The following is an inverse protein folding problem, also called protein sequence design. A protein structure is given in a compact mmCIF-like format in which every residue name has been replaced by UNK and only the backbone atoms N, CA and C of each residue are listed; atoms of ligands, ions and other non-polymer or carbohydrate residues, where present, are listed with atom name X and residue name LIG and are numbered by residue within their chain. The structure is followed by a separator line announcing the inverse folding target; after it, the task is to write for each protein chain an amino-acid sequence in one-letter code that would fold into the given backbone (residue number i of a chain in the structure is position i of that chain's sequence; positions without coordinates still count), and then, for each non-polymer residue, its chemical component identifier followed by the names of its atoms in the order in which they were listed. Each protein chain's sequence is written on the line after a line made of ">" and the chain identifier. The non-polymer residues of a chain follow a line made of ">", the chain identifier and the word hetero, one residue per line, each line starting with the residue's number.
data_IF_763789964750
#
_entry.id   IF_763789964750
#
_cell.length_a   1.000
_cell.length_b   1.000
_cell.length_c   1.000
_cell.angle_alpha   90.00
_cell.angle_beta   90.00
_cell.angle_gamma   90.00
#
_symmetry.space_group_name_H-M   'P 1'
#
loop_
_entity.id
_entity.type
_entity.pdbx_description
1 polymer ?
#
# COMPACT_ATOMS: atom_id res chain seq x y z
N UNK A 1 5.53 93.18 76.61
CA UNK A 1 5.62 94.25 75.80
C UNK A 1 5.48 93.24 74.18
N UNK A 2 4.34 93.25 73.98
CA UNK A 2 4.23 92.69 72.60
C UNK A 2 3.80 93.80 71.34
N UNK A 3 4.68 94.18 70.52
CA UNK A 3 4.37 94.79 69.62
C UNK A 3 3.25 94.94 68.24
N UNK A 4 2.69 95.67 68.23
CA UNK A 4 1.25 95.23 67.13
C UNK A 4 2.14 95.54 65.42
N UNK A 5 1.97 94.19 65.53
CA UNK A 5 2.08 93.70 63.64
C UNK A 5 1.63 94.73 62.97
N UNK A 6 2.24 94.97 62.15
CA UNK A 6 2.01 96.40 60.73
C UNK A 6 1.31 96.28 59.98
N UNK A 7 0.53 96.26 59.45
CA UNK A 7 -0.40 96.46 58.31
C UNK A 7 0.23 95.43 56.96
N UNK A 8 0.94 96.38 56.80
CA UNK A 8 2.32 96.10 55.34
C UNK A 8 2.78 94.26 55.65
N UNK A 9 2.65 94.05 57.00
CA UNK A 9 3.33 92.55 57.08
C UNK A 9 2.03 91.57 56.83
N UNK A 10 0.77 91.92 57.39
CA UNK A 10 -0.43 90.65 57.10
C UNK A 10 -0.26 90.80 55.42
N UNK A 11 -0.06 92.62 54.61
CA UNK A 11 -0.82 92.50 53.47
C UNK A 11 0.68 91.38 52.66
N UNK A 12 1.83 91.33 53.05
CA UNK A 12 2.28 90.08 52.24
C UNK A 12 2.59 89.30 52.65
N UNK A 13 2.36 89.05 53.99
CA UNK A 13 2.04 87.34 54.37
C UNK A 13 0.36 86.46 53.43
N UNK A 14 -0.22 87.60 53.20
CA UNK A 14 -1.31 87.45 52.26
C UNK A 14 -1.13 87.30 50.97
N UNK A 15 -0.31 88.06 50.41
CA UNK A 15 0.21 87.66 49.47
C UNK A 15 0.67 86.68 49.26
N UNK A 16 1.86 86.06 49.96
CA UNK A 16 2.83 85.17 49.91
C UNK A 16 1.87 83.81 50.01
N UNK A 17 0.42 83.48 50.74
CA UNK A 17 -0.14 82.88 50.96
C UNK A 17 -1.01 82.43 49.34
N UNK A 18 -1.76 83.91 48.97
CA UNK A 18 -2.03 83.40 47.72
C UNK A 18 -1.49 82.90 47.07
N UNK A 19 -0.26 83.17 46.54
CA UNK A 19 0.90 83.22 45.67
C UNK A 19 1.45 81.32 45.89
N UNK A 20 1.50 80.94 46.88
CA UNK A 20 1.04 79.48 47.59
C UNK A 20 0.41 79.15 47.06
N UNK A 21 -1.03 79.45 47.48
CA UNK A 21 -1.94 78.84 46.98
C UNK A 21 -2.28 78.74 45.46
N UNK A 22 -2.45 79.64 44.45
CA UNK A 22 -2.14 79.64 42.93
C UNK A 22 -0.37 78.67 42.53
N UNK A 23 0.25 78.58 42.96
CA UNK A 23 1.14 77.58 42.78
C UNK A 23 0.98 76.10 43.07
N UNK A 24 0.32 76.03 44.09
CA UNK A 24 -0.53 74.15 44.66
C UNK A 24 -1.44 74.55 43.57
N UNK A 25 -2.52 75.18 43.52
CA UNK A 25 -3.51 74.92 42.33
C UNK A 25 -2.93 74.88 40.53
N UNK A 26 -2.08 75.10 40.87
CA UNK A 26 -1.50 75.53 38.98
C UNK A 26 -0.06 73.77 39.11
N UNK A 27 -0.05 73.45 40.49
CA UNK A 27 0.19 72.11 40.06
C UNK A 27 -0.55 70.90 40.59
N UNK A 28 -1.61 71.00 40.92
CA UNK A 28 -2.75 70.03 41.11
C UNK A 28 -3.34 70.10 39.79
N UNK A 29 -3.43 71.43 38.81
CA UNK A 29 -3.74 71.10 37.27
C UNK A 29 -3.44 70.46 36.37
N UNK A 30 -1.79 70.62 36.73
CA UNK A 30 -1.12 70.03 35.24
C UNK A 30 -0.85 68.55 36.19
N UNK A 31 -0.79 68.10 37.46
CA UNK A 31 -0.99 66.62 37.07
C UNK A 31 -2.53 65.88 36.93
N UNK A 32 -3.64 66.87 36.97
CA UNK A 32 -5.09 66.03 36.61
C UNK A 32 -4.74 66.33 35.01
N UNK A 33 -4.33 67.23 34.47
CA UNK A 33 -3.70 66.86 32.81
C UNK A 33 -3.46 65.60 32.78
N UNK A 34 -2.18 65.54 33.29
CA UNK A 34 -0.99 64.45 33.13
C UNK A 34 -1.89 62.81 33.15
N UNK A 35 -2.59 62.68 34.25
CA UNK A 35 -3.33 61.87 34.45
C UNK A 35 -4.61 61.42 33.53
N UNK A 36 -4.97 62.73 33.09
CA UNK A 36 -5.94 62.65 31.94
C UNK A 36 -5.25 62.24 30.51
N UNK A 37 -4.47 62.90 30.26
CA UNK A 37 -3.53 62.69 28.77
C UNK A 37 -3.05 61.07 29.21
N UNK A 38 -2.88 60.71 29.79
CA UNK A 38 -2.34 58.97 30.66
C UNK A 38 -3.69 58.08 30.49
N UNK A 39 -4.44 58.34 30.75
CA UNK A 39 -5.79 57.37 30.76
C UNK A 39 -6.15 57.48 29.52
N UNK A 40 -6.33 58.86 28.59
CA UNK A 40 -6.45 58.48 27.53
C UNK A 40 -5.34 57.47 26.77
N UNK A 41 -4.52 57.38 26.75
CA UNK A 41 -2.69 57.26 25.91
C UNK A 41 -3.45 55.38 26.82
N UNK A 42 -4.41 55.15 27.60
CA UNK A 42 -4.18 53.45 27.98
C UNK A 42 -5.33 53.11 27.67
N UNK A 43 -6.59 53.95 27.42
CA UNK A 43 -8.14 53.66 27.08
C UNK A 43 -7.81 52.94 25.49
N UNK A 44 -7.17 53.82 24.49
CA UNK A 44 -6.90 53.09 23.45
C UNK A 44 -6.85 51.88 23.37
N UNK A 45 -5.65 51.38 24.27
CA UNK A 45 -5.27 50.11 23.86
C UNK A 45 -6.00 48.75 24.68
N UNK A 46 -6.87 49.79 25.52
CA UNK A 46 -7.46 48.43 26.54
C UNK A 46 -8.85 48.34 26.08
N UNK A 47 -9.31 49.28 25.05
CA UNK A 47 -10.65 48.80 24.27
C UNK A 47 -10.82 47.06 23.65
N UNK A 48 -11.73 46.68 24.22
CA UNK A 48 -11.84 44.87 24.43
C UNK A 48 -11.87 44.85 22.42
N UNK A 49 -12.12 45.70 21.42
CA UNK A 49 -12.71 45.27 20.03
C UNK A 49 -10.95 45.55 19.31
N UNK A 50 -9.90 46.31 19.96
CA UNK A 50 -9.05 46.60 19.55
C UNK A 50 -7.80 45.06 20.48
N UNK A 51 -7.66 44.88 21.71
CA UNK A 51 -7.66 43.71 22.17
C UNK A 51 -7.87 42.60 21.63
N UNK A 52 -9.50 42.18 21.14
CA UNK A 52 -9.39 41.08 20.19
C UNK A 52 -8.80 41.27 19.38
N UNK A 53 -8.72 42.38 18.09
CA UNK A 53 -8.11 42.51 16.96
C UNK A 53 -6.85 42.34 17.00
N UNK A 54 -6.00 42.73 17.86
CA UNK A 54 -4.37 42.40 18.05
C UNK A 54 -4.07 41.09 18.79
N UNK A 55 -5.18 40.76 19.24
CA UNK A 55 -5.24 38.89 19.88
C UNK A 55 -5.25 38.34 18.34
N UNK A 56 -6.73 38.32 17.66
CA UNK A 56 -6.74 37.01 16.31
C UNK A 56 -5.71 37.93 15.51
N UNK A 57 -4.91 39.06 15.47
CA UNK A 57 -3.63 39.15 14.48
C UNK A 57 -2.44 38.48 15.15
N UNK A 58 -2.52 38.73 15.85
CA UNK A 58 -0.86 37.52 16.92
C UNK A 58 -1.51 36.13 16.59
N UNK A 59 -2.44 35.55 16.78
CA UNK A 59 -2.85 33.78 16.66
C UNK A 59 -2.81 33.68 15.46
N UNK A 60 -3.67 34.12 14.39
CA UNK A 60 -3.31 34.45 12.85
C UNK A 60 -1.98 34.23 12.45
N UNK A 61 -0.84 35.58 13.15
CA UNK A 61 0.54 35.23 12.46
C UNK A 61 1.43 33.81 13.65
N UNK A 62 0.81 33.50 14.09
CA UNK A 62 1.45 32.44 14.82
C UNK A 62 1.07 31.20 14.70
N UNK A 63 -0.32 30.81 14.20
CA UNK A 63 -0.27 30.01 13.16
C UNK A 63 -0.05 29.63 11.68
N UNK A 64 0.35 30.52 11.05
CA UNK A 64 0.85 30.78 9.79
C UNK A 64 2.65 30.27 10.18
N UNK A 65 2.93 31.17 11.11
CA UNK A 65 4.56 30.29 11.34
C UNK A 65 4.55 28.89 11.75
N UNK A 66 3.78 28.57 12.52
CA UNK A 66 3.34 27.23 13.02
C UNK A 66 2.98 26.39 11.93
N UNK A 67 2.57 26.78 10.78
CA UNK A 67 2.46 25.75 9.76
C UNK A 67 3.15 26.13 9.15
N UNK A 68 4.06 27.18 8.62
CA UNK A 68 5.14 26.96 7.71
C UNK A 68 6.56 25.95 8.12
N UNK A 69 6.40 26.25 9.53
CA UNK A 69 7.77 25.35 10.22
C UNK A 69 7.36 24.12 10.20
N UNK A 70 6.15 23.49 10.58
CA UNK A 70 5.68 22.03 10.43
C UNK A 70 5.56 21.90 8.76
N UNK A 71 4.99 22.01 8.06
CA UNK A 71 5.26 22.43 6.76
C UNK A 71 6.52 21.66 6.16
N UNK A 72 7.73 22.58 6.42
CA UNK A 72 9.19 22.20 6.13
C UNK A 72 9.11 20.93 6.99
N UNK A 73 9.09 21.13 8.23
CA UNK A 73 9.22 19.58 8.85
C UNK A 73 9.03 18.76 8.18
N UNK A 74 7.82 18.55 7.68
CA UNK A 74 6.67 17.17 6.97
C UNK A 74 7.49 16.81 5.93
N UNK A 75 7.72 18.41 4.84
CA UNK A 75 8.48 18.09 3.53
C UNK A 75 9.75 17.15 4.03
N UNK A 76 10.60 17.82 4.37
CA UNK A 76 11.95 16.94 5.04
C UNK A 76 11.88 15.53 5.19
N UNK A 77 10.76 15.27 6.40
CA UNK A 77 10.67 13.87 6.54
C UNK A 77 9.87 12.90 5.58
N UNK A 78 9.10 13.80 4.45
CA UNK A 78 8.28 12.79 3.52
C UNK A 78 9.92 12.39 2.19
N UNK A 79 10.67 13.72 2.11
CA UNK A 79 12.26 13.03 1.52
C UNK A 79 12.58 12.30 1.82
N UNK A 80 13.22 11.79 3.33
CA UNK A 80 13.60 11.12 4.02
C UNK A 80 12.94 9.58 3.92
N UNK A 81 11.48 9.48 4.10
CA UNK A 81 10.88 8.22 3.97
C UNK A 81 10.64 8.19 2.61
N UNK A 82 10.35 8.75 1.89
CA UNK A 82 10.81 8.45 -0.05
C UNK A 82 12.53 8.24 -0.34
N UNK A 83 13.13 8.30 0.41
CA UNK A 83 14.87 8.09 -0.04
C UNK A 83 14.47 6.54 0.87
N UNK A 84 14.51 5.97 2.33
CA UNK A 84 14.10 5.18 2.59
C UNK A 84 13.18 3.83 1.89
N UNK A 85 11.83 4.32 1.03
CA UNK A 85 11.30 2.92 0.45
C UNK A 85 12.20 2.89 -1.11
N UNK A 86 13.07 3.88 -1.53
CA UNK A 86 13.69 3.84 -2.97
C UNK A 86 14.70 2.91 -2.37
N UNK A 87 15.83 2.97 -1.30
CA UNK A 87 16.11 2.08 -0.99
C UNK A 87 16.19 0.32 -1.24
N UNK A 88 14.68 0.36 0.08
CA UNK A 88 14.59 -0.54 0.51
C UNK A 88 13.95 -1.24 -0.79
N UNK A 89 13.55 -0.78 -1.74
CA UNK A 89 12.85 -1.43 -2.67
C UNK A 89 13.94 -2.13 -4.13
N UNK A 90 14.93 -1.38 -3.70
CA UNK A 90 16.34 -1.78 -4.68
C UNK A 90 17.19 -3.02 -3.93
N UNK A 91 17.13 -3.26 -2.41
CA UNK A 91 17.39 -4.17 -2.11
C UNK A 91 16.23 -5.43 -2.02
N UNK A 92 15.38 -4.92 -2.10
CA UNK A 92 14.50 -6.37 -2.17
C UNK A 92 14.54 -7.20 -3.65
N UNK A 93 15.46 -8.09 -3.20
CA UNK A 93 15.99 -9.02 -4.32
C UNK A 93 16.91 -10.62 -3.81
N UNK A 94 15.84 -11.73 -3.81
CA UNK A 94 16.93 -12.88 -3.65
C UNK A 94 18.53 -13.09 -4.04
N UNK A 95 18.89 -11.74 -4.35
CA UNK A 95 20.25 -11.83 -4.88
C UNK A 95 21.29 -10.70 -4.41
N UNK A 96 22.25 -10.47 -3.76
CA UNK A 96 23.06 -9.71 -2.98
C UNK A 96 23.77 -9.09 -3.65
N UNK A 97 24.46 -9.53 -4.83
CA UNK A 97 25.02 -8.99 -6.05
C UNK A 97 24.04 -8.16 -6.75
N UNK A 98 23.01 -8.28 -7.12
CA UNK A 98 22.01 -7.52 -7.80
C UNK A 98 21.69 -6.75 -6.55
N UNK A 99 21.36 -6.55 -5.68
CA UNK A 99 21.37 -5.73 -4.37
C UNK A 99 22.40 -4.51 -4.32
N UNK A 100 23.29 -5.28 -4.74
CA UNK A 100 24.70 -3.99 -4.73
C UNK A 100 24.76 -3.34 -6.22
N UNK A 101 24.31 -4.43 -6.99
CA UNK A 101 24.23 -3.14 -8.03
C UNK A 101 23.43 -2.01 -8.34
N UNK A 102 22.04 -2.13 -7.62
CA UNK A 102 20.89 -1.74 -7.64
C UNK A 102 21.51 -0.24 -6.83
N UNK A 103 22.09 -0.56 -5.62
CA UNK A 103 22.54 0.42 -4.43
C UNK A 103 23.78 1.05 -5.29
N UNK A 104 24.71 0.71 -6.31
CA UNK A 104 25.52 1.27 -6.80
C UNK A 104 24.78 2.51 -7.79
N UNK A 105 23.60 2.23 -8.18
CA UNK A 105 22.93 2.51 -9.66
C UNK A 105 22.21 3.97 -8.49
N UNK A 106 21.86 3.83 -7.80
CA UNK A 106 20.73 4.77 -7.13
C UNK A 106 21.95 6.18 -6.77
N UNK A 107 23.18 5.65 -6.03
CA UNK A 107 24.36 6.43 -5.85
C UNK A 107 24.66 7.57 -6.97
N UNK A 108 25.02 6.02 -7.82
CA UNK A 108 25.61 7.11 -9.45
C UNK A 108 24.78 7.72 -9.84
N UNK A 109 22.97 7.83 -10.45
CA UNK A 109 22.53 8.52 -10.54
C UNK A 109 21.96 9.85 -10.00
N UNK A 110 22.45 10.06 -8.80
CA UNK A 110 22.24 11.00 -7.92
C UNK A 110 20.32 11.23 -7.11
N UNK A 111 19.75 9.81 -7.45
CA UNK A 111 18.67 9.32 -6.72
C UNK A 111 18.61 9.57 -5.61
N UNK A 112 19.68 9.42 -4.43
CA UNK A 112 19.87 9.76 -3.53
C UNK A 112 19.89 11.04 -2.88
N UNK A 113 19.58 12.03 -2.67
CA UNK A 113 19.43 13.18 -2.37
C UNK A 113 19.99 13.85 -0.97
N UNK A 114 20.20 13.20 -0.15
CA UNK A 114 20.94 13.45 0.76
C UNK A 114 22.51 12.60 0.93
N UNK A 115 23.22 13.63 1.27
CA UNK A 115 24.92 13.23 1.16
C UNK A 115 24.98 12.37 2.13
N UNK A 116 25.29 12.72 3.19
CA UNK A 116 25.32 11.68 4.63
C UNK A 116 24.63 10.42 4.05
N UNK A 117 23.81 9.97 3.61
CA UNK A 117 23.00 8.80 3.10
C UNK A 117 24.06 8.24 2.02
N UNK A 118 24.01 8.94 1.20
CA UNK A 118 24.92 8.80 -0.60
C UNK A 118 26.45 8.54 0.29
N UNK A 119 27.32 9.16 1.05
CA UNK A 119 28.53 8.68 1.69
C UNK A 119 28.19 7.13 2.36
N UNK A 120 27.37 6.88 3.22
CA UNK A 120 27.07 5.86 3.79
C UNK A 120 27.12 4.83 2.88
N UNK A 121 25.96 4.56 2.36
CA UNK A 121 26.12 3.73 1.18
C UNK A 121 27.40 2.75 0.32
N UNK A 122 27.76 4.42 -0.15
CA UNK A 122 29.36 4.44 -0.99
C UNK A 122 29.65 3.14 -0.67
N UNK A 123 30.40 3.89 1.09
CA UNK A 123 31.03 3.48 1.74
C UNK A 123 30.75 2.06 2.26
N UNK A 124 29.40 1.51 2.04
CA UNK A 124 28.81 0.10 2.53
C UNK A 124 29.22 -0.49 1.27
N UNK A 125 28.95 -0.28 0.32
CA UNK A 125 29.45 -1.18 -0.74
C UNK A 125 30.70 -1.23 -1.08
N UNK A 126 31.74 -0.85 -0.96
CA UNK A 126 33.31 -0.24 -1.23
C UNK A 126 34.16 -1.14 -0.14
N UNK A 127 33.47 -1.13 1.18
CA UNK A 127 34.23 -2.14 2.28
C UNK A 127 33.66 -3.20 2.19
N UNK A 128 32.62 -4.21 1.62
CA UNK A 128 31.83 -5.82 2.07
C UNK A 128 32.07 -6.29 0.70
N UNK A 129 32.18 -7.41 1.17
CA UNK A 129 31.67 -8.64 -0.42
C UNK A 129 30.31 -8.90 -0.26
N UNK A 130 29.67 -8.73 -1.80
CA UNK A 130 28.71 -9.16 -2.15
C UNK A 130 27.47 -9.98 -1.65
N UNK A 131 28.24 -11.24 -0.74
CA UNK A 131 27.25 -11.43 -0.10
C UNK A 131 27.25 -11.25 1.57
N UNK A 132 27.87 -10.23 2.02
CA UNK A 132 27.60 -9.92 3.14
C UNK A 132 26.79 -8.77 3.51
N UNK A 133 26.05 -8.20 2.10
CA UNK A 133 25.02 -7.55 1.60
C UNK A 133 23.36 -7.71 2.09
N UNK A 134 22.47 -6.69 3.08
CA UNK A 134 21.58 -6.98 2.68
C UNK A 134 20.70 -7.24 1.50
N UNK A 135 19.90 -8.31 1.78
CA UNK A 135 18.25 -8.77 0.32
C UNK A 135 17.77 -8.73 1.46
N UNK A 136 16.31 -8.15 0.97
CA UNK A 136 15.06 -8.59 1.46
C UNK A 136 14.54 -9.42 0.00
N UNK A 137 13.65 -10.54 0.57
CA UNK A 137 13.31 -11.67 -0.53
C UNK A 137 12.41 -10.86 -1.10
N UNK A 138 12.43 -10.93 -2.54
CA UNK A 138 11.79 -10.35 -3.19
C UNK A 138 9.99 -10.73 -3.08
N UNK A 139 9.27 -9.66 -3.60
CA UNK A 139 7.99 -10.28 -3.25
C UNK A 139 7.58 -11.22 -3.82
N UNK A 140 7.17 -12.28 -3.40
CA UNK A 140 6.81 -13.69 -4.51
C UNK A 140 6.21 -13.32 -5.78
N UNK A 141 6.32 -13.15 -6.66
CA UNK A 141 5.93 -13.02 -7.86
C UNK A 141 4.89 -13.98 -8.28
N UNK A 142 3.64 -14.03 -7.82
CA UNK A 142 3.13 -14.83 -7.69
C UNK A 142 2.89 -15.34 -9.61
N UNK A 143 2.77 -16.60 -9.52
CA UNK A 143 2.74 -17.40 -10.69
C UNK A 143 2.36 -16.87 -11.62
N UNK A 144 2.36 -15.94 -12.87
CA UNK A 144 1.42 -15.64 -14.39
C UNK A 144 0.82 -17.19 -14.83
N UNK A 145 0.07 -17.02 -15.23
CA UNK A 145 -0.46 -17.83 -16.63
C UNK A 145 0.20 -18.29 -17.78
N UNK A 146 0.45 -19.38 -17.91
CA UNK A 146 1.28 -19.83 -19.42
C UNK A 146 0.76 -18.82 -20.74
N UNK A 147 1.53 -18.02 -21.10
CA UNK A 147 1.46 -17.91 -22.60
C UNK A 147 0.99 -19.34 -23.69
N UNK A 148 0.73 -19.17 -24.42
CA UNK A 148 0.16 -19.90 -25.26
C UNK A 148 1.42 -20.95 -26.14
N UNK A 149 2.52 -20.00 -26.52
CA UNK A 149 3.78 -20.62 -26.72
C UNK A 149 4.67 -21.33 -25.24
N UNK A 150 4.33 -21.24 -24.36
CA UNK A 150 4.57 -21.93 -22.98
C UNK A 150 4.05 -23.16 -22.77
N UNK A 151 2.65 -23.00 -23.44
CA UNK A 151 1.45 -23.91 -23.41
C UNK A 151 1.64 -25.08 -24.06
N UNK A 152 2.21 -24.21 -25.39
CA UNK A 152 2.70 -25.52 -26.55
C UNK A 152 3.66 -26.63 -26.08
N UNK A 153 5.25 -25.37 -25.92
CA UNK A 153 6.07 -26.40 -25.88
C UNK A 153 6.11 -27.29 -24.47
N UNK A 154 5.14 -27.24 -23.56
CA UNK A 154 5.20 -27.51 -22.28
C UNK A 154 4.66 -29.09 -22.29
N UNK A 155 3.28 -28.69 -23.43
CA UNK A 155 1.98 -30.25 -23.28
C UNK A 155 2.31 -30.59 -24.33
N UNK A 156 2.56 -29.84 -25.55
CA UNK A 156 2.47 -29.95 -27.02
C UNK A 156 1.24 -29.53 -27.49
N UNK A 157 0.32 -29.60 -28.07
CA UNK A 157 -0.68 -29.36 -29.18
C UNK A 157 -1.46 -30.64 -29.44
N UNK A 158 -2.75 -30.24 -28.84
CA UNK A 158 -3.67 -30.87 -29.58
C UNK A 158 -4.11 -30.67 -30.84
N UNK A 159 -4.72 -31.64 -31.64
CA UNK A 159 -5.00 -30.97 -33.12
C UNK A 159 -6.59 -30.53 -32.84
N UNK A 160 -6.89 -29.67 -32.64
CA UNK A 160 -8.08 -28.17 -33.11
C UNK A 160 -8.73 -28.49 -34.44
N UNK A 161 -9.55 -29.25 -34.53
CA UNK A 161 -11.09 -28.82 -35.54
C UNK A 161 -11.53 -28.01 -35.44
N UNK A 162 -11.94 -26.91 -35.92
CA UNK A 162 -13.36 -25.86 -35.53
C UNK A 162 -14.32 -26.53 -35.63
N UNK A 163 -14.82 -25.93 -34.49
CA UNK A 163 -15.74 -26.47 -33.86
C UNK A 163 -17.38 -25.31 -34.27
N UNK A 164 -18.28 -26.08 -35.12
CA UNK A 164 -19.61 -25.34 -35.14
C UNK A 164 -20.06 -25.77 -34.29
N UNK A 165 -19.87 -26.44 -33.11
CA UNK A 165 -20.71 -26.27 -31.72
C UNK A 165 -20.65 -24.72 -31.25
N UNK A 166 -22.38 -25.00 -31.03
CA UNK A 166 -22.91 -23.78 -30.07
C UNK A 166 -22.31 -23.43 -29.09
N UNK A 167 -21.87 -24.68 -27.91
CA UNK A 167 -21.18 -24.61 -26.90
C UNK A 167 -19.62 -24.53 -26.97
N UNK A 168 -18.83 -24.45 -27.81
CA UNK A 168 -17.51 -24.22 -28.57
C UNK A 168 -16.85 -25.90 -28.53
N UNK A 169 -17.57 -26.98 -28.96
CA UNK A 169 -17.01 -27.81 -28.34
C UNK A 169 -16.11 -28.34 -28.67
N UNK A 170 -14.72 -29.29 -28.37
CA UNK A 170 -13.92 -30.17 -29.23
C UNK A 170 -13.61 -31.32 -29.24
N UNK A 171 -13.29 -32.15 -30.28
CA UNK A 171 -13.32 -33.71 -30.25
C UNK A 171 -12.46 -34.25 -28.93
N UNK A 172 -12.86 -34.93 -28.24
CA UNK A 172 -11.51 -35.96 -27.47
C UNK A 172 -11.16 -36.85 -27.77
N UNK A 173 -11.28 -37.40 -29.43
CA UNK A 173 -10.83 -38.33 -29.55
C UNK A 173 -9.12 -38.16 -30.31
N UNK A 174 -9.02 -37.02 -29.94
CA UNK A 174 -7.61 -36.69 -30.52
C UNK A 174 -6.99 -37.80 -29.65
N UNK A 175 -5.37 -38.10 -30.11
CA UNK A 175 -4.31 -38.91 -29.46
C UNK A 175 -3.49 -38.62 -28.64
N UNK A 176 -3.61 -36.90 -28.60
CA UNK A 176 -2.66 -36.18 -27.57
C UNK A 176 -3.64 -36.33 -26.12
N UNK A 177 -5.28 -36.64 -26.63
CA UNK A 177 -5.84 -36.37 -25.20
C UNK A 177 -5.62 -38.17 -24.44
N UNK A 178 -5.30 -39.15 -25.51
CA UNK A 178 -5.00 -40.43 -25.18
C UNK A 178 -3.80 -40.50 -24.47
N UNK A 179 -3.17 -39.54 -24.99
CA UNK A 179 -1.31 -39.75 -24.36
C UNK A 179 -0.97 -38.51 -23.50
N UNK A 180 -1.81 -37.85 -23.03
CA UNK A 180 -1.55 -36.58 -21.89
C UNK A 180 -2.57 -36.82 -20.67
N UNK A 181 -3.64 -36.79 -21.36
CA UNK A 181 -4.50 -36.67 -19.58
C UNK A 181 -4.92 -38.39 -19.19
N UNK A 182 -4.86 -38.28 -17.56
CA UNK A 182 -4.39 -39.23 -17.06
C UNK A 182 -5.79 -39.07 -16.09
N UNK A 183 -6.09 -40.18 -15.80
CA UNK A 183 -7.66 -39.94 -14.31
C UNK A 183 -6.10 -40.16 -13.10
N UNK A 184 -6.65 -39.15 -12.14
CA UNK A 184 -6.01 -38.91 -10.89
C UNK A 184 -7.04 -38.64 -9.88
N UNK A 185 -6.71 -39.47 -8.56
CA UNK A 185 -7.42 -39.45 -7.56
C UNK A 185 -7.03 -38.21 -6.47
N UNK A 186 -8.00 -37.43 -5.76
CA UNK A 186 -7.90 -36.28 -5.15
C UNK A 186 -8.74 -36.93 -4.69
N UNK A 187 -8.98 -37.54 -3.39
CA UNK A 187 -9.75 -37.84 -2.37
C UNK A 187 -9.81 -36.52 -1.13
N UNK A 188 -9.41 -35.73 -1.14
CA UNK A 188 -10.09 -34.36 -0.51
C UNK A 188 -11.37 -33.77 -1.01
N UNK A 189 -11.69 -34.15 -2.71
CA UNK A 189 -12.61 -33.54 -3.20
C UNK A 189 -13.61 -34.70 -2.19
N UNK A 190 -13.74 -35.37 -2.14
CA UNK A 190 -15.33 -35.97 -1.13
C UNK A 190 -15.49 -35.93 0.35
N UNK A 191 -14.52 -34.54 0.88
CA UNK A 191 -14.03 -34.14 2.40
C UNK A 191 -14.62 -32.42 2.32
N UNK A 192 -14.93 -32.34 1.41
CA UNK A 192 -15.23 -30.54 0.75
C UNK A 192 -16.74 -30.43 1.81
N UNK A 193 -17.13 -29.14 1.80
CA UNK A 193 -18.18 -28.91 2.31
C UNK A 193 -19.23 -29.63 1.33
N UNK A 194 -19.58 -29.27 0.36
CA UNK A 194 -19.78 -30.08 -0.94
C UNK A 194 -19.22 -31.25 -1.27
N UNK A 195 -19.34 -32.11 -1.17
CA UNK A 195 -18.70 -33.21 -2.14
C UNK A 195 -18.54 -33.31 -3.22
N UNK A 196 -17.30 -33.31 -4.03
CA UNK A 196 -17.54 -33.81 -5.48
C UNK A 196 -18.61 -34.88 -6.05
N UNK A 197 -18.67 -35.28 -6.96
CA UNK A 197 -19.46 -36.78 -7.31
C UNK A 197 -18.45 -37.77 -7.12
N UNK A 198 -16.83 -37.88 -6.87
CA UNK A 198 -16.28 -38.38 -7.50
C UNK A 198 -14.78 -37.66 -6.74
N UNK A 199 -13.65 -38.39 -6.57
CA UNK A 199 -12.44 -38.32 -6.30
C UNK A 199 -11.32 -38.11 -7.53
N UNK A 200 -12.08 -38.70 -8.37
CA UNK A 200 -11.16 -39.03 -9.56
C UNK A 200 -11.70 -37.97 -10.58
N UNK A 201 -10.31 -37.68 -11.34
CA UNK A 201 -10.74 -36.42 -12.57
C UNK A 201 -9.74 -36.85 -13.80
N UNK A 202 -9.80 -35.81 -14.62
CA UNK A 202 -8.82 -36.04 -15.83
C UNK A 202 -8.02 -34.63 -15.34
N UNK A 203 -6.58 -34.92 -15.37
CA UNK A 203 -5.72 -34.10 -15.42
C UNK A 203 -4.89 -34.31 -16.39
N UNK A 204 -3.26 -33.65 -16.49
CA UNK A 204 -2.61 -33.54 -17.23
C UNK A 204 -1.56 -33.87 -17.04
N UNK A 205 -1.03 -35.18 -17.51
CA UNK A 205 0.05 -35.77 -16.80
C UNK A 205 1.30 -35.17 -16.02
N UNK A 206 1.75 -33.68 -16.84
CA UNK A 206 2.62 -32.86 -16.56
C UNK A 206 2.53 -32.45 -15.15
N UNK A 207 1.01 -31.81 -14.83
CA UNK A 207 0.68 -31.18 -13.63
C UNK A 207 -0.43 -32.24 -12.27
N UNK A 208 -0.47 -33.30 -13.03
CA UNK A 208 -0.88 -34.47 -12.12
C UNK A 208 -0.68 -33.83 -10.86
N UNK A 209 0.94 -34.59 -10.58
CA UNK A 209 1.71 -34.60 -9.11
C UNK A 209 0.88 -33.43 -8.50
N UNK A 210 1.68 -32.16 -8.65
CA UNK A 210 1.20 -31.19 -8.33
C UNK A 210 0.33 -30.37 -8.25
N UNK A 211 -0.82 -30.99 -8.65
CA UNK A 211 -2.52 -30.96 -8.17
C UNK A 211 -2.70 -31.73 -6.88
N UNK A 212 -2.35 -33.04 -7.06
CA UNK A 212 -2.41 -33.50 -5.71
C UNK A 212 -1.57 -33.12 -4.42
N UNK A 213 -0.32 -32.67 -4.71
CA UNK A 213 0.23 -32.42 -3.27
C UNK A 213 -0.09 -30.85 -3.33
N UNK A 214 -0.96 -29.85 -3.93
CA UNK A 214 -1.45 -28.73 -3.32
C UNK A 214 -2.78 -29.47 -2.75
N UNK A 215 -3.53 -30.20 -3.06
CA UNK A 215 -4.73 -30.87 -2.33
C UNK A 215 -4.33 -31.03 -0.59
N UNK A 216 -3.10 -32.07 -0.93
CA UNK A 216 -2.86 -32.69 0.22
C UNK A 216 -2.44 -31.46 1.45
N UNK A 217 -1.32 -30.70 1.01
CA UNK A 217 -0.81 -29.67 1.87
C UNK A 217 -2.06 -28.66 2.44
N UNK A 218 -3.09 -28.29 1.30
CA UNK A 218 -4.28 -27.60 1.99
C UNK A 218 -5.07 -28.49 2.92
N UNK A 219 -5.34 -29.97 2.83
CA UNK A 219 -5.79 -30.69 4.03
C UNK A 219 -4.79 -30.14 5.30
N UNK A 220 -3.82 -30.78 5.08
CA UNK A 220 -2.51 -30.72 6.30
C UNK A 220 -2.46 -29.03 6.91
N UNK A 221 -2.91 -28.18 6.17
CA UNK A 221 -2.74 -26.74 6.64
C UNK A 221 -4.48 -26.50 7.14
N UNK A 222 -5.25 -27.55 7.28
CA UNK A 222 -6.09 -26.96 7.66
C UNK A 222 -7.35 -26.30 7.23
N UNK A 223 -7.23 -25.76 5.42
CA UNK A 223 -7.88 -25.04 4.79
C UNK A 223 -8.83 -26.14 3.51
N UNK A 224 -9.21 -27.04 3.84
CA UNK A 224 -10.08 -27.81 3.17
C UNK A 224 -11.17 -27.28 3.26
N UNK A 225 -11.99 -26.81 4.47
CA UNK A 225 -13.55 -25.84 4.66
C UNK A 225 -13.14 -24.73 3.72
N UNK A 226 -11.95 -24.14 3.01
CA UNK A 226 -12.37 -23.10 2.53
C UNK A 226 -13.11 -23.59 1.41
N UNK A 227 -12.54 -24.60 0.56
CA UNK A 227 -13.24 -24.80 -0.24
C UNK A 227 -14.57 -25.57 -0.15
N UNK A 228 -15.60 -24.85 -0.74
CA UNK A 228 -17.21 -24.98 -0.53
C UNK A 228 -17.82 -26.22 -1.52
N UNK A 229 -16.94 -25.41 -2.99
CA UNK A 229 -17.53 -26.23 -4.25
C UNK A 229 -16.65 -27.00 -5.05
N UNK A 230 -16.31 -28.17 -5.64
CA UNK A 230 -15.19 -28.50 -6.90
C UNK A 230 -16.21 -27.72 -8.38
N UNK A 231 -15.82 -27.67 -9.29
CA UNK A 231 -16.86 -26.41 -10.25
C UNK A 231 -16.09 -27.44 -11.51
N UNK A 232 -14.92 -28.18 -11.75
CA UNK A 232 -14.69 -28.59 -12.62
C UNK A 232 -13.30 -28.50 -12.90
N UNK A 233 -12.46 -29.80 -13.91
CA UNK A 233 -11.07 -29.54 -13.93
C UNK A 233 -10.66 -29.64 -15.40
N UNK A 234 -11.67 -31.12 -16.29
CA UNK A 234 -11.46 -30.70 -17.58
C UNK A 234 -12.58 -30.63 -18.39
N UNK A 235 -12.51 -29.75 -19.29
CA UNK A 235 -13.53 -29.55 -20.48
C UNK A 235 -12.92 -29.39 -21.45
N UNK A 236 -13.41 -29.91 -22.15
CA UNK A 236 -12.60 -30.15 -24.13
C UNK A 236 -13.50 -29.01 -24.68
N UNK A 237 -12.57 -27.41 -24.48
CA UNK A 237 -13.39 -26.50 -25.25
C UNK A 237 -12.15 -25.51 -26.03
N UNK A 238 -12.94 -24.88 -26.54
CA UNK A 238 -11.92 -23.27 -27.06
C UNK A 238 -12.52 -22.22 -26.82
N UNK A 239 -11.51 -21.72 -26.43
CA UNK A 239 -12.31 -20.56 -25.82
C UNK A 239 -13.30 -19.24 -26.42
N UNK A 240 -14.29 -19.22 -25.56
CA UNK A 240 -15.60 -18.15 -26.21
C UNK A 240 -15.02 -17.00 -27.48
N UNK A 241 -15.40 -17.24 -28.40
CA UNK A 241 -14.69 -16.02 -29.72
C UNK A 241 -13.49 -16.77 -30.31
N UNK A 242 -13.40 -17.66 -29.81
CA UNK A 242 -11.90 -18.34 -30.41
C UNK A 242 -12.83 -19.99 -31.57
N UNK A 243 -12.14 -19.75 -32.69
CA UNK A 243 -11.97 -21.09 -33.63
C UNK A 243 -11.04 -21.77 -33.07
N UNK A 244 -9.56 -21.97 -32.63
CA UNK A 244 -8.35 -22.44 -32.36
C UNK A 244 -7.55 -22.23 -31.33
N UNK A 245 -7.86 -21.86 -29.92
CA UNK A 245 -7.37 -21.51 -28.73
C UNK A 245 -8.08 -22.43 -28.37
N UNK A 246 -7.58 -23.37 -27.49
CA UNK A 246 -8.00 -24.06 -26.29
C UNK A 246 -7.94 -23.57 -25.09
N UNK A 247 -9.20 -23.60 -24.00
CA UNK A 247 -8.78 -23.14 -22.85
C UNK A 247 -8.72 -24.34 -22.09
N UNK A 248 -7.62 -23.61 -20.67
CA UNK A 248 -6.81 -23.90 -20.22
C UNK A 248 -7.53 -25.54 -19.26
N UNK A 249 -8.62 -25.49 -19.10
CA UNK A 249 -9.88 -26.84 -18.60
C UNK A 249 -9.33 -27.50 -19.82
N UNK A 250 -9.46 -27.50 -21.42
CA UNK A 250 -9.52 -28.58 -22.23
C UNK A 250 -8.28 -28.96 -22.31
N UNK A 251 -6.77 -28.49 -22.29
CA UNK A 251 -5.75 -28.86 -21.80
C UNK A 251 -5.21 -29.69 -20.83
N UNK A 252 -6.77 -30.05 -19.80
CA UNK A 252 -7.08 -30.68 -18.48
C UNK A 252 -5.83 -29.57 -17.44
N UNK A 253 -5.52 -28.64 -17.63
CA UNK A 253 -4.44 -28.02 -16.94
C UNK A 253 -4.69 -27.20 -15.50
N UNK A 254 -6.19 -26.82 -15.69
CA UNK A 254 -6.96 -26.06 -14.80
C UNK A 254 -8.43 -26.79 -13.84
N UNK A 255 -8.26 -26.39 -12.37
CA UNK A 255 -9.37 -26.43 -11.64
C UNK A 255 -10.04 -24.97 -11.24
N UNK A 256 -11.38 -25.53 -11.29
CA UNK A 256 -12.19 -23.98 -10.78
C UNK A 256 -12.80 -24.69 -9.35
N UNK A 257 -13.08 -23.55 -8.39
CA UNK A 257 -13.25 -24.32 -7.29
C UNK A 257 -14.23 -22.80 -6.62
N UNK A 258 -15.27 -23.35 -6.21
CA UNK A 258 -16.13 -22.27 -5.33
C UNK A 258 -16.98 -21.34 -6.36
N UNK A 259 -17.31 -21.39 -7.63
CA UNK A 259 -17.57 -20.84 -8.62
C UNK A 259 -18.70 -20.30 -8.54
N UNK A 260 -19.97 -20.68 -7.65
CA UNK A 260 -21.09 -20.06 -7.07
C UNK A 260 -20.32 -18.37 -6.80
N UNK A 261 -19.64 -18.71 -5.64
CA UNK A 261 -19.15 -17.43 -4.77
C UNK A 261 -17.83 -16.61 -5.79
N UNK A 262 -17.10 -17.17 -6.33
CA UNK A 262 -16.37 -16.48 -7.35
C UNK A 262 -16.65 -16.32 -8.86
N UNK A 263 -17.50 -15.77 -9.01
CA UNK A 263 -17.76 -15.01 -10.57
C UNK A 263 -16.60 -14.62 -11.33
N UNK A 264 -16.50 -15.14 -12.91
CA UNK A 264 -15.84 -14.42 -13.79
C UNK A 264 -16.10 -13.27 -13.98
N UNK A 265 -14.98 -12.11 -14.04
CA UNK A 265 -14.87 -10.98 -13.54
C UNK A 265 -15.45 -10.00 -12.82
N UNK A 266 -15.08 -11.14 -11.27
CA UNK A 266 -15.70 -10.09 -10.39
C UNK A 266 -14.91 -10.49 -9.09
N UNK A 267 -14.61 -9.75 -8.17
CA UNK A 267 -13.64 -9.49 -7.01
C UNK A 267 -13.69 -11.08 -6.57
N UNK A 268 -12.64 -12.02 -5.70
CA UNK A 268 -13.10 -12.97 -4.74
C UNK A 268 -13.42 -12.35 -3.07
N UNK A 269 -14.58 -13.16 -2.63
CA UNK A 269 -14.92 -13.04 -1.13
C UNK A 269 -13.31 -12.82 -0.61
N UNK A 270 -13.93 -11.64 0.49
CA UNK A 270 -12.96 -11.29 1.15
C UNK A 270 -12.56 -12.56 2.30
N UNK A 271 -10.70 -12.81 3.20
CA UNK A 271 -10.64 -13.25 3.85
C UNK A 271 -11.52 -13.78 4.73
N UNK A 272 -12.03 -14.90 5.05
CA UNK A 272 -12.86 -14.68 6.27
C UNK A 272 -14.65 -15.19 6.06
N UNK A 273 -14.66 -14.75 4.61
CA UNK A 273 -16.08 -14.93 4.10
C UNK A 273 -16.44 -16.27 3.53
N UNK A 274 -17.47 -16.81 3.61
CA UNK A 274 -17.82 -17.80 2.73
C UNK A 274 -17.08 -18.16 1.00
N UNK A 275 -16.31 -19.21 0.79
CA UNK A 275 -15.82 -19.51 -0.46
C UNK A 275 -14.94 -18.51 -0.94
N UNK A 276 -14.33 -17.73 0.00
CA UNK A 276 -12.52 -17.08 -0.05
C UNK A 276 -11.45 -18.20 -0.06
N UNK A 277 -10.55 -17.61 -1.35
CA UNK A 277 -9.40 -18.86 -1.78
C UNK A 277 -8.30 -17.96 -1.24
N UNK A 278 -8.12 -16.83 -0.91
CA UNK A 278 -6.51 -16.22 -0.04
C UNK A 278 -5.92 -17.23 0.47
N UNK A 279 -6.42 -18.13 1.63
CA UNK A 279 -5.42 -19.08 2.08
C UNK A 279 -4.85 -20.52 1.19
N UNK A 280 -6.11 -20.44 0.55
CA UNK A 280 -5.79 -21.86 -0.49
C UNK A 280 -4.58 -21.23 -1.58
N UNK A 281 -4.84 -20.00 -1.90
CA UNK A 281 -4.18 -20.14 -3.44
C UNK A 281 -3.01 -19.61 -3.47
N UNK A 282 -2.14 -19.68 -1.96
CA UNK A 282 -0.20 -19.35 -1.91
C UNK A 282 -0.22 -21.04 -1.92
N UNK A 283 -0.84 -21.84 -1.48
CA UNK A 283 -0.60 -22.90 -1.87
C UNK A 283 -0.36 -23.47 -3.42
N UNK A 284 -1.38 -23.52 -4.08
CA UNK A 284 -1.23 -23.56 -5.19
C UNK A 284 -0.70 -22.89 -5.98
N UNK A 285 0.15 -21.51 -5.84
CA UNK A 285 0.97 -20.98 -6.05
C UNK A 285 2.49 -21.37 -5.96
N UNK A 286 2.60 -22.00 -4.49
CA UNK A 286 3.54 -23.15 -4.12
C UNK A 286 4.57 -24.27 -5.00
N UNK A 287 2.81 -24.72 -5.54
CA UNK A 287 2.89 -26.11 -6.09
C UNK A 287 2.83 -26.05 -7.56
N UNK A 288 3.30 -24.99 -8.07
CA UNK A 288 3.02 -24.52 -9.70
C UNK A 288 1.68 -24.14 -10.21
N UNK A 289 0.95 -23.25 -9.25
CA UNK A 289 -0.90 -22.94 -9.84
C UNK A 289 -0.43 -21.24 -10.29
N UNK A 290 -0.74 -20.69 -10.88
CA UNK A 290 -1.33 -18.97 -11.17
C UNK A 290 -2.67 -19.22 -10.55
N UNK A 291 -3.10 -18.06 -9.71
CA UNK A 291 -4.40 -18.08 -9.17
C UNK A 291 -5.05 -17.07 -9.89
N UNK A 292 -6.50 -16.82 -10.93
CA UNK A 292 -6.87 -15.93 -11.59
C UNK A 292 -7.71 -14.54 -10.66
N UNK A 293 -7.62 -14.95 -8.96
CA UNK A 293 -8.55 -14.21 -8.41
C UNK A 293 -7.08 -13.11 -8.15
N UNK A 294 -5.84 -12.98 -8.37
CA UNK A 294 -4.81 -12.11 -8.55
C UNK A 294 -5.24 -10.42 -8.89
N UNK A 295 -5.35 -9.52 -8.15
CA UNK A 295 -5.70 -8.23 -8.65
C UNK A 295 -4.25 -7.28 -10.21
N UNK A 296 -4.49 -6.78 -11.19
CA UNK A 296 -3.80 -6.62 -11.66
C UNK A 296 -4.57 -7.11 -13.64
N UNK A 297 -5.90 -7.74 -13.43
CA UNK A 297 -6.62 -8.01 -14.82
C UNK A 297 -7.83 -8.52 -14.85
N UNK A 298 -8.14 -8.85 -16.04
CA UNK A 298 -9.38 -9.60 -15.75
C UNK A 298 -9.71 -10.90 -14.52
N UNK A 299 -10.63 -10.60 -13.61
CA UNK A 299 -10.39 -11.57 -12.54
C UNK A 299 -11.47 -12.86 -12.80
N UNK A 300 -10.63 -13.65 -12.39
CA UNK A 300 -11.39 -15.22 -12.79
C UNK A 300 -10.91 -16.14 -11.10
N UNK A 301 -11.69 -15.83 -10.06
CA UNK A 301 -10.96 -15.90 -8.39
C UNK A 301 -11.52 -17.53 -8.44
N UNK A 302 -12.52 -17.90 -9.26
CA UNK A 302 -12.54 -19.80 -8.93
C UNK A 302 -11.24 -20.53 -9.66
N UNK A 303 -10.63 -19.56 -10.16
CA UNK A 303 -9.91 -20.82 -11.15
C UNK A 303 -8.02 -20.18 -11.17
N UNK A 304 -7.62 -21.64 -10.93
CA UNK A 304 -6.34 -21.94 -11.10
C UNK A 304 -6.09 -22.90 -11.92
N UNK A 305 -4.56 -22.05 -12.69
CA UNK A 305 -4.21 -22.99 -14.03
C UNK A 305 -2.65 -23.30 -13.57
N UNK A 306 -2.08 -24.25 -14.24
CA UNK A 306 -0.61 -24.69 -14.05
C UNK A 306 0.21 -23.78 -14.94
N UNK A 307 1.44 -23.65 -14.14
CA UNK A 307 2.11 -21.76 -14.27
C UNK A 307 3.27 -22.71 -14.06
N UNK A 308 3.84 -23.80 -13.79
CA UNK A 308 5.50 -23.86 -13.27
C UNK A 308 6.55 -24.02 -14.54
N UNK A 309 7.42 -22.49 -14.79
CA UNK A 309 8.23 -22.96 -15.94
C UNK A 309 9.15 -23.38 -15.56
N UNK A 310 9.81 -23.81 -14.17
CA UNK A 310 10.73 -25.03 -14.36
C UNK A 310 10.67 -25.90 -15.29
N UNK A 311 9.67 -26.37 -15.43
CA UNK A 311 8.66 -27.62 -16.23
C UNK A 311 9.56 -27.34 -17.71
N UNK A 312 9.76 -26.04 -17.77
CA UNK A 312 10.37 -25.89 -19.51
C UNK A 312 11.85 -26.32 -19.61
N UNK A 313 12.16 -26.04 -18.33
CA UNK A 313 13.97 -26.33 -18.43
C UNK A 313 13.94 -27.64 -18.77
N UNK A 314 13.33 -28.59 -18.72
CA UNK A 314 13.64 -29.79 -17.94
C UNK A 314 13.58 -30.70 -19.54
N UNK A 315 12.40 -30.19 -20.31
CA UNK A 315 12.17 -30.63 -21.62
C UNK A 315 12.86 -30.17 -22.73
N UNK A 316 14.41 -29.69 -23.15
CA UNK A 316 14.90 -29.23 -23.41
C UNK A 316 16.13 -30.22 -23.49
#
# INVERSE_FOLDING_TARGET
>A
MTEPVSDRERWEEERERAQREHKLKERELSLKELDADRTRRVAGWTNPIVLAIATAALAATGNALVTYVSARQQRALEESKAEAARILEMIKTDDTEKAKANLAFLVEAGLISSTDVREKISNFIATRGADELPSLPAATSFQRPLSQSERDDLLGQPTVKSSSDPNDRVSIDDPWYQANLVEIEIPQLLKIQNPAKSARIKFHKTAALSLQEAFEEIEASGFLSDIVTFDGAFRPRVLVGSINRLSAHALGIAIDLNAKSNPFQKPPPELGQEGSLFRVAPIFEKHGFSWGGREGGVQDPMHFEFADRTKLVEAQ
#
